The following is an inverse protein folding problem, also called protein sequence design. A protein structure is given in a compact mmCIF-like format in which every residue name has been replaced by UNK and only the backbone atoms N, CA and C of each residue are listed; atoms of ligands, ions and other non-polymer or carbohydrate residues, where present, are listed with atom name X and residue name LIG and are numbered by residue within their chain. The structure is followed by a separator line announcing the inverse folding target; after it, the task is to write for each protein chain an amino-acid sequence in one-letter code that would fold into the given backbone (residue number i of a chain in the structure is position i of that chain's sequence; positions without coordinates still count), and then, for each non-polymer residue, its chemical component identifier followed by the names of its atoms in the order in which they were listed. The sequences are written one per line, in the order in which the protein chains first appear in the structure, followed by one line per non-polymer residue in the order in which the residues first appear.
data_IF_425980074307
#
_entry.id   IF_425980074307
#
_cell.length_a   1.000
_cell.length_b   1.000
_cell.length_c   1.000
_cell.angle_alpha   90.00
_cell.angle_beta   90.00
_cell.angle_gamma   90.00
#
_symmetry.space_group_name_H-M   'P 1'
#
loop_
_entity.id
_entity.type
_entity.pdbx_description
1 polymer ?
#
# COMPACT_ATOMS: atom_id res chain seq x y z
N UNK A 1 17.87 -6.97 2.05
CA UNK A 1 16.49 -5.99 2.39
C UNK A 1 15.98 -5.64 1.38
N UNK A 2 14.78 -6.60 1.23
CA UNK A 2 13.75 -6.06 0.14
C UNK A 2 12.64 -5.33 0.98
N UNK A 3 13.13 -3.89 1.08
CA UNK A 3 11.58 -2.92 1.53
C UNK A 3 10.50 -3.08 0.46
N UNK A 4 9.63 -3.59 1.18
CA UNK A 4 7.92 -3.32 0.26
C UNK A 4 7.75 -2.33 0.54
N UNK A 5 7.24 -1.29 0.03
CA UNK A 5 6.74 0.53 0.74
C UNK A 5 5.29 -0.22 0.66
N UNK A 6 4.80 -0.49 1.70
CA UNK A 6 3.07 -0.47 2.16
C UNK A 6 2.20 0.57 2.02
N UNK A 7 1.80 1.48 0.87
CA UNK A 7 0.75 2.35 0.66
C UNK A 7 -0.18 1.45 1.13
N UNK A 8 -0.77 1.16 1.94
CA UNK A 8 -2.14 0.94 2.81
C UNK A 8 -3.13 1.32 1.89
N UNK A 9 -3.43 1.79 0.76
CA UNK A 9 -5.40 2.28 0.21
C UNK A 9 -5.43 1.16 1.00
N UNK A 10 -6.34 1.10 1.59
CA UNK A 10 -7.37 0.36 1.96
C UNK A 10 -8.59 0.76 1.52
N UNK A 11 -8.87 0.63 0.23
CA UNK A 11 -9.79 0.37 -0.72
C UNK A 11 -10.96 -0.36 0.10
N UNK A 12 -12.13 0.21 0.56
CA UNK A 12 -13.23 -0.67 1.64
C UNK A 12 -13.78 -0.88 0.38
N UNK A 13 -13.45 -2.09 -0.10
CA UNK A 13 -14.83 -3.24 -0.65
C UNK A 13 -14.65 -4.40 0.74
N UNK A 14 -15.67 -4.03 1.07
CA UNK A 14 -16.31 -4.97 2.59
C UNK A 14 -16.24 -6.46 1.32
N UNK A 15 -15.30 -7.26 1.19
CA UNK A 15 -15.67 -8.26 0.75
C UNK A 15 -15.47 -9.23 2.19
N UNK A 16 -16.75 -10.07 2.17
CA UNK A 16 -16.31 -11.20 3.29
C UNK A 16 -15.37 -11.97 3.24
N UNK A 17 -14.32 -11.66 4.27
CA UNK A 17 -13.15 -12.18 3.96
C UNK A 17 -12.84 -14.00 3.92
N UNK A 18 -13.14 -14.72 3.37
CA UNK A 18 -12.90 -15.89 2.78
C UNK A 18 -11.64 -16.12 3.02
N UNK A 19 -10.97 -16.72 4.04
CA UNK A 19 -10.05 -16.62 4.80
C UNK A 19 -8.63 -17.59 3.29
N UNK A 20 -8.21 -16.72 2.97
CA UNK A 20 -7.19 -16.60 2.19
C UNK A 20 -6.05 -17.18 2.57
N UNK A 21 -5.23 -18.21 2.21
CA UNK A 21 -4.67 -19.26 3.31
C UNK A 21 -3.19 -18.74 2.47
N UNK A 22 -2.99 -17.19 2.18
CA UNK A 22 -1.67 -16.22 1.75
C UNK A 22 -1.55 -16.18 2.93
N UNK A 23 -0.88 -16.46 3.82
CA UNK A 23 0.04 -15.90 4.77
C UNK A 23 1.94 -15.14 3.68
N UNK A 24 2.15 -14.19 4.02
CA UNK A 24 3.38 -13.79 3.29
C UNK A 24 4.61 -14.75 3.88
N UNK A 25 5.67 -14.81 3.04
CA UNK A 25 6.72 -15.69 3.85
C UNK A 25 7.66 -15.42 4.46
N UNK A 26 7.44 -13.50 4.64
CA UNK A 26 8.14 -12.94 5.37
C UNK A 26 7.52 -11.65 5.82
N UNK A 27 7.05 -11.39 6.78
CA UNK A 27 6.50 -10.01 7.08
C UNK A 27 7.14 -8.67 6.27
N UNK A 28 6.67 -8.01 5.65
CA UNK A 28 6.98 -6.74 5.21
C UNK A 28 7.62 -5.85 6.03
N UNK A 29 8.68 -5.37 6.19
CA UNK A 29 9.20 -4.43 7.33
C UNK A 29 8.55 -3.05 7.33
N UNK A 30 7.96 -2.66 7.77
CA UNK A 30 7.29 -1.17 7.27
C UNK A 30 8.47 -0.49 7.31
N UNK A 31 8.85 0.32 6.09
CA UNK A 31 10.19 1.49 6.53
C UNK A 31 9.44 2.20 7.10
N UNK A 32 9.49 3.37 8.03
CA UNK A 32 8.41 4.09 7.98
C UNK A 32 8.86 5.76 7.75
N UNK A 33 10.14 5.56 6.88
CA UNK A 33 10.82 6.60 6.07
C UNK A 33 10.44 6.88 4.46
N UNK A 34 9.28 5.84 4.62
CA UNK A 34 8.26 5.94 3.46
C UNK A 34 6.48 6.39 3.61
N UNK A 35 6.82 6.72 5.54
CA UNK A 35 5.42 7.25 5.54
C UNK A 35 5.10 8.68 5.39
N UNK A 36 3.86 8.87 5.55
CA UNK A 36 3.29 10.82 5.89
C UNK A 36 4.06 11.19 7.19
N UNK A 37 4.74 12.58 7.02
CA UNK A 37 5.16 12.89 7.89
C UNK A 37 3.78 14.05 8.30
N UNK A 38 3.39 14.49 9.82
CA UNK A 38 2.10 15.42 10.30
C UNK A 38 3.00 16.42 11.14
N UNK A 39 2.70 17.62 11.22
CA UNK A 39 2.63 18.00 12.39
C UNK A 39 1.91 19.56 12.49
N UNK A 40 1.56 19.88 13.89
CA UNK A 40 0.54 20.49 13.91
C UNK A 40 1.57 22.16 13.86
N UNK A 41 1.38 23.44 13.02
CA UNK A 41 1.47 23.98 12.87
C UNK A 41 0.41 25.61 13.10
N UNK A 42 0.82 26.90 13.00
CA UNK A 42 0.13 28.41 13.19
C UNK A 42 0.50 28.33 11.80
N UNK A 43 -0.86 28.62 10.85
CA UNK A 43 -1.09 29.28 9.79
C UNK A 43 -1.83 30.38 9.99
N UNK A 44 -1.22 31.60 9.39
CA UNK A 44 -2.67 32.89 9.55
C UNK A 44 -3.13 32.73 10.64
N UNK A 45 -2.43 32.72 11.78
CA UNK A 45 -3.17 32.42 12.90
C UNK A 45 -4.21 31.18 13.67
N UNK A 46 -4.38 30.32 12.76
CA UNK A 46 -5.38 29.11 12.80
C UNK A 46 -4.02 27.93 12.98
N UNK A 47 -4.44 27.25 14.18
CA UNK A 47 -3.63 25.70 13.89
C UNK A 47 -3.83 24.79 13.35
N UNK A 48 -2.95 24.14 12.50
CA UNK A 48 -3.82 23.19 11.50
C UNK A 48 -2.45 22.22 11.86
N UNK A 49 -2.95 20.79 10.97
CA UNK A 49 -2.04 19.88 10.84
C UNK A 49 -1.70 19.84 9.39
N UNK A 50 -0.16 20.01 9.23
CA UNK A 50 0.68 20.37 8.26
C UNK A 50 0.70 18.74 8.07
N UNK A 51 0.41 18.49 6.96
CA UNK A 51 1.17 16.86 6.00
C UNK A 51 1.92 16.76 5.37
N UNK A 52 2.61 16.42 5.33
CA UNK A 52 3.73 15.94 4.01
C UNK A 52 3.66 14.56 3.65
N UNK A 53 3.24 14.03 2.07
CA UNK A 53 3.19 12.97 1.83
C UNK A 53 3.96 13.32 0.81
N UNK A 54 4.61 11.27 1.15
CA UNK A 54 5.73 11.08 -0.11
C UNK A 54 5.35 10.78 -1.33
N UNK A 55 6.15 11.43 -2.27
CA UNK A 55 6.02 11.51 -3.57
C UNK A 55 5.94 10.06 -4.21
N UNK A 56 5.42 9.63 -5.04
CA UNK A 56 5.52 8.08 -5.58
C UNK A 56 5.98 7.73 -6.65
N UNK A 57 6.96 7.13 -7.17
CA UNK A 57 7.14 7.05 -8.68
C UNK A 57 6.82 5.52 -9.10
N UNK A 58 6.94 5.40 -10.34
CA UNK A 58 6.63 3.97 -11.09
C UNK A 58 8.02 3.20 -11.08
N UNK A 59 8.62 2.07 -10.87
CA UNK A 59 9.56 1.88 -11.09
C UNK A 59 9.35 0.25 -11.89
N UNK A 60 10.31 -0.39 -12.72
CA UNK A 60 9.90 -1.21 -13.55
C UNK A 60 11.01 -2.32 -12.90
N UNK A 61 10.59 -3.22 -12.94
CA UNK A 61 11.58 -4.36 -12.48
C UNK A 61 11.51 -5.86 -13.18
N UNK A 62 12.57 -6.04 -13.08
CA UNK A 62 12.58 -7.81 -13.66
C UNK A 62 12.48 -8.89 -12.52
N UNK A 63 11.47 -9.86 -13.05
CA UNK A 63 11.09 -10.92 -12.17
C UNK A 63 11.35 -12.13 -13.29
N UNK A 64 12.08 -13.31 -13.24
CA UNK A 64 12.39 -14.63 -13.59
C UNK A 64 11.33 -15.37 -12.87
N UNK A 65 10.76 -15.54 -13.83
CA UNK A 65 10.34 -16.83 -13.66
C UNK A 65 9.98 -18.03 -14.63
N UNK A 66 10.60 -19.44 -13.97
CA UNK A 66 10.53 -20.86 -14.60
C UNK A 66 8.89 -21.29 -14.74
N UNK A 67 8.74 -21.72 -16.27
CA UNK A 67 7.78 -22.49 -16.36
C UNK A 67 8.28 -23.97 -16.89
N UNK A 68 7.43 -24.93 -16.44
CA UNK A 68 7.90 -26.20 -16.85
C UNK A 68 7.22 -26.30 -18.61
N UNK A 69 7.45 -26.99 -19.29
CA UNK A 69 6.25 -26.88 -20.61
C UNK A 69 6.80 -28.44 -21.38
N UNK A 70 5.87 -28.78 -21.70
CA UNK A 70 6.60 -30.26 -22.89
C UNK A 70 6.76 -30.08 -24.45
N UNK A 71 7.97 -30.63 -24.78
CA UNK A 71 7.58 -31.15 -26.50
C UNK A 71 7.77 -32.08 -26.54
N UNK A 72 7.46 -32.82 -27.81
CA UNK A 72 7.02 -34.04 -28.58
C UNK A 72 8.50 -34.96 -28.82
N UNK A 73 8.85 -35.82 -29.07
CA UNK A 73 9.95 -35.94 -29.05
C UNK A 73 10.01 -37.46 -29.83
N UNK A 74 10.09 -37.80 -31.09
CA UNK A 74 9.75 -39.04 -31.96
C UNK A 74 11.61 -39.60 -31.38
N UNK A 75 10.95 -41.24 -30.99
CA UNK A 75 12.33 -41.77 -30.82
C UNK A 75 12.05 -43.06 -31.54
N UNK A 76 13.49 -43.67 -32.16
CA UNK A 76 13.31 -45.43 -32.44
C UNK A 76 13.70 -46.50 -31.05
N UNK A 77 12.74 -47.31 -31.05
CA UNK A 77 13.31 -48.25 -30.72
C UNK A 77 13.37 -49.51 -31.33
N UNK A 78 14.73 -50.57 -31.07
CA UNK A 78 14.94 -51.51 -31.97
C UNK A 78 14.44 -52.95 -31.08
N UNK A 79 13.55 -53.74 -31.72
CA UNK A 79 13.03 -54.86 -31.30
C UNK A 79 13.91 -55.49 -31.08
N UNK A 80 13.72 -57.20 -30.07
CA UNK A 80 14.64 -58.44 -30.20
C UNK A 80 14.36 -58.87 -31.66
N UNK A 81 13.48 -59.03 -32.55
CA UNK A 81 13.46 -59.93 -33.63
C UNK A 81 14.00 -58.70 -34.70
N UNK A 82 14.54 -57.71 -34.13
CA UNK A 82 15.01 -56.51 -35.60
C UNK A 82 14.68 -55.52 -35.92
N UNK A 83 13.04 -55.62 -35.85
CA UNK A 83 12.49 -54.47 -36.77
C UNK A 83 12.53 -53.14 -35.85
N UNK A 84 12.40 -51.75 -36.25
CA UNK A 84 12.44 -50.90 -35.23
C UNK A 84 10.94 -50.03 -35.69
N UNK A 85 10.85 -49.48 -34.59
CA UNK A 85 9.46 -48.60 -34.05
C UNK A 85 9.65 -47.63 -33.51
N UNK A 86 9.13 -46.62 -34.29
CA UNK A 86 9.20 -45.21 -33.73
C UNK A 86 7.92 -44.81 -32.88
N UNK A 87 8.44 -44.20 -31.85
CA UNK A 87 7.17 -44.04 -30.96
C UNK A 87 7.71 -42.09 -30.09
N UNK A 88 7.04 -41.46 -29.95
CA UNK A 88 6.42 -40.20 -29.46
C UNK A 88 6.32 -40.47 -28.11
N UNK A 89 7.16 -39.69 -27.66
CA UNK A 89 7.49 -39.54 -25.94
C UNK A 89 6.74 -37.18 -25.35
N UNK A 90 6.39 -37.30 -24.47
CA UNK A 90 6.54 -35.99 -23.92
C UNK A 90 7.52 -35.66 -23.16
N UNK A 91 8.25 -34.97 -23.47
CA UNK A 91 9.69 -34.05 -22.84
C UNK A 91 9.52 -32.98 -21.66
N UNK A 92 9.86 -33.02 -20.85
CA UNK A 92 9.31 -31.87 -19.89
C UNK A 92 10.53 -30.92 -19.95
N UNK A 93 10.68 -29.82 -20.19
CA UNK A 93 11.51 -28.98 -20.49
C UNK A 93 11.43 -27.44 -20.09
N UNK A 94 12.01 -27.31 -19.11
CA UNK A 94 12.20 -25.73 -18.28
C UNK A 94 12.41 -24.33 -19.20
N UNK A 95 11.68 -23.75 -19.51
CA UNK A 95 11.93 -22.17 -19.92
C UNK A 95 11.75 -21.30 -18.58
N UNK A 96 12.99 -19.98 -18.88
CA UNK A 96 12.75 -18.86 -17.84
C UNK A 96 12.67 -18.25 -18.74
N UNK A 97 11.39 -17.21 -18.34
CA UNK A 97 10.80 -16.21 -18.90
C UNK A 97 10.99 -15.12 -17.79
N UNK A 98 11.44 -14.04 -18.52
CA UNK A 98 11.86 -12.27 -17.80
C UNK A 98 10.27 -11.60 -18.16
N UNK A 99 9.84 -11.26 -17.30
CA UNK A 99 8.81 -10.13 -17.72
C UNK A 99 8.98 -9.11 -16.49
N UNK A 100 8.74 -7.82 -17.11
CA UNK A 100 8.66 -6.54 -16.66
C UNK A 100 7.36 -6.10 -15.67
N UNK A 101 7.82 -6.01 -14.45
CA UNK A 101 6.41 -5.64 -13.77
C UNK A 101 6.65 -4.20 -12.85
N UNK A 102 6.09 -3.26 -13.02
CA UNK A 102 5.62 -1.85 -12.57
C UNK A 102 5.18 -2.22 -11.11
N UNK A 103 6.23 -1.01 -10.02
CA UNK A 103 5.86 -1.06 -8.87
C UNK A 103 6.31 0.35 -8.17
N UNK A 104 5.24 1.09 -7.60
CA UNK A 104 5.04 1.94 -6.77
C UNK A 104 6.44 2.07 -5.51
N UNK A 105 7.28 3.03 -5.92
CA UNK A 105 8.49 2.93 -4.63
C UNK A 105 8.80 4.73 -4.56
N UNK A 106 8.91 4.94 -3.30
CA UNK A 106 8.70 6.34 -2.88
C UNK A 106 10.22 7.35 -3.84
N UNK A 107 9.52 8.25 -4.24
CA UNK A 107 10.50 8.94 -4.99
C UNK A 107 11.73 9.98 -4.29
N UNK A 108 12.00 9.70 -2.81
CA UNK A 108 12.56 10.24 -1.87
C UNK A 108 11.96 11.84 -1.62
N UNK A 109 11.29 12.41 -2.73
CA UNK A 109 10.57 13.32 -2.52
C UNK A 109 9.04 13.47 -1.75
N UNK A 110 8.51 15.08 -1.20
CA UNK A 110 7.32 15.17 -0.61
C UNK A 110 6.77 16.02 -1.09
N UNK A 111 5.50 15.63 -1.75
CA UNK A 111 4.39 17.19 -2.13
C UNK A 111 4.52 18.02 -1.18
N UNK A 112 3.34 19.34 -2.05
CA UNK A 112 3.28 20.22 -0.97
C UNK A 112 2.75 20.08 0.06
N UNK A 113 3.49 20.42 1.36
CA UNK A 113 2.42 20.39 2.08
C UNK A 113 0.94 20.58 2.02
N UNK A 114 0.00 19.64 2.87
CA UNK A 114 -1.48 19.96 3.00
C UNK A 114 -1.99 20.52 4.08
N UNK A 115 -2.40 21.49 4.66
CA UNK A 115 -2.76 22.07 5.51
C UNK A 115 -4.11 21.31 6.06
N UNK A 116 -4.40 20.76 6.52
CA UNK A 116 -6.06 21.01 7.43
C UNK A 116 -6.35 21.28 8.88
N UNK A 117 -7.53 22.10 9.17
CA UNK A 117 -7.56 22.42 9.97
C UNK A 117 -7.75 21.66 11.46
N UNK A 118 -7.02 21.94 12.90
CA UNK A 118 -7.19 21.00 13.45
C UNK A 118 -7.92 20.59 14.06
N UNK A 119 -9.19 21.23 14.04
CA UNK A 119 -10.82 21.33 14.54
C UNK A 119 -11.60 20.04 13.35
N UNK A 120 -11.05 20.24 12.30
CA UNK A 120 -11.54 19.45 11.22
C UNK A 120 -10.97 17.77 10.76
N UNK A 121 -9.31 18.03 11.65
CA UNK A 121 -8.66 16.37 11.51
C UNK A 121 -9.24 15.41 12.25
N UNK A 122 -9.28 14.39 11.75
CA UNK A 122 -9.53 12.85 12.43
C UNK A 122 -8.11 12.32 12.16
N UNK A 123 -7.91 11.84 13.39
CA UNK A 123 -6.31 11.29 13.98
C UNK A 123 -6.70 10.59 14.74
N UNK A 124 -6.62 9.01 14.74
CA UNK A 124 -6.73 7.98 15.47
C UNK A 124 -5.25 7.14 15.98
N UNK A 125 -5.49 6.60 17.04
CA UNK A 125 -4.50 5.85 17.10
C UNK A 125 -4.47 4.55 16.57
N UNK A 126 -3.21 3.59 16.01
CA UNK A 126 -3.75 2.30 15.76
C UNK A 126 -4.47 1.13 16.08
N UNK A 127 -4.73 1.65 17.41
CA UNK A 127 -5.84 0.64 18.17
C UNK A 127 -7.11 0.99 17.86
N UNK A 128 -7.31 2.18 16.94
CA UNK A 128 -8.65 2.56 16.49
C UNK A 128 -9.79 3.60 17.41
N UNK A 129 -8.70 4.33 18.40
CA UNK A 129 -9.15 5.10 19.10
C UNK A 129 -9.00 6.74 18.59
N UNK A 130 -9.87 7.02 18.56
CA UNK A 130 -9.97 8.77 17.78
C UNK A 130 -9.99 9.61 19.05
N UNK A 131 -8.54 9.92 18.70
CA UNK A 131 -8.16 11.64 19.07
C UNK A 131 -8.79 12.31 19.70
N UNK A 132 -8.51 13.31 20.51
CA UNK A 132 -9.15 14.85 20.69
C UNK A 132 -8.57 15.36 20.37
N UNK A 133 -9.01 17.26 20.35
CA UNK A 133 -8.10 17.73 19.29
C UNK A 133 -7.00 18.48 20.53
N UNK A 134 -7.19 18.79 21.90
CA UNK A 134 -5.67 18.40 22.67
C UNK A 134 -4.53 17.66 22.85
N UNK A 135 -5.04 16.09 22.47
CA UNK A 135 -4.31 15.03 22.01
C UNK A 135 -3.58 15.09 20.96
N UNK A 136 -4.41 15.23 20.08
CA UNK A 136 -3.69 15.49 17.92
C UNK A 136 -2.48 16.75 18.57
N UNK A 137 -2.85 18.00 19.14
CA UNK A 137 -2.04 18.95 19.24
C UNK A 137 -0.87 18.55 20.06
N UNK A 138 -0.97 17.64 21.10
CA UNK A 138 0.46 17.40 22.08
C UNK A 138 1.14 15.89 20.81
N UNK A 139 0.30 15.04 20.39
CA UNK A 139 0.90 13.95 19.76
C UNK A 139 1.87 14.93 18.76
N UNK A 140 1.28 15.97 17.86
CA UNK A 140 1.74 16.18 16.35
C UNK A 140 2.55 17.53 17.01
N UNK A 141 2.72 18.14 17.98
CA UNK A 141 3.14 19.03 18.29
C UNK A 141 4.96 19.07 17.92
N UNK A 142 5.72 17.83 17.67
CA UNK A 142 7.11 17.89 16.88
C UNK A 142 6.34 16.80 15.13
N UNK A 143 7.20 17.14 14.48
CA UNK A 143 7.02 16.36 13.33
C UNK A 143 6.96 14.88 13.90
N UNK A 144 5.99 13.99 13.59
CA UNK A 144 6.06 12.56 13.81
C UNK A 144 5.65 11.91 12.27
N UNK A 145 5.86 10.56 12.31
CA UNK A 145 5.54 9.68 10.93
C UNK A 145 4.08 9.16 11.20
N UNK A 146 3.19 9.48 10.20
CA UNK A 146 1.87 8.88 10.53
C UNK A 146 1.27 8.01 9.31
N UNK A 147 0.29 7.36 9.53
CA UNK A 147 -0.06 6.03 7.97
C UNK A 147 -1.59 7.51 7.79
N UNK A 148 -1.37 7.21 6.38
CA UNK A 148 -2.08 8.25 5.61
C UNK A 148 -3.39 7.28 5.42
N UNK A 149 -4.53 7.10 5.75
CA UNK A 149 -5.65 6.93 5.43
C UNK A 149 -6.62 7.46 4.06
N UNK A 150 -6.30 7.31 3.06
CA UNK A 150 -7.78 7.57 2.01
C UNK A 150 -8.27 6.93 1.38
N UNK A 151 -10.03 7.06 1.88
CA UNK A 151 -10.84 6.62 1.53
C UNK A 151 -12.10 7.03 1.63
N UNK A 152 -13.26 6.64 1.58
CA UNK A 152 -14.68 6.94 1.32
C UNK A 152 -14.79 6.71 3.38
N UNK A 153 -13.86 5.99 4.12
CA UNK A 153 -14.16 6.03 5.42
C UNK A 153 -14.86 6.68 5.98
N UNK A 154 -15.99 5.73 6.76
CA UNK A 154 -16.82 6.64 7.56
C UNK A 154 -15.63 6.70 9.04
N UNK A 155 -16.32 7.60 9.72
CA UNK A 155 -15.14 8.55 10.93
C UNK A 155 -14.98 7.31 11.93
N UNK A 156 -14.65 6.33 11.57
CA UNK A 156 -14.90 5.18 12.64
C UNK A 156 -13.51 4.00 11.71
N UNK A 157 -12.39 4.83 12.11
CA UNK A 157 -10.88 3.75 11.81
C UNK A 157 -10.97 2.59 12.67
N UNK A 158 -11.04 1.46 12.38
CA UNK A 158 -10.21 0.59 13.35
C UNK A 158 -9.47 -0.57 12.38
N UNK A 159 -8.12 -0.83 12.96
CA UNK A 159 -6.95 -1.05 12.16
C UNK A 159 -7.30 -2.92 12.44
N UNK A 160 -7.01 -3.81 11.87
CA UNK A 160 -7.51 -5.10 11.81
C UNK A 160 -6.25 -5.55 12.95
N UNK A 161 -6.52 -6.34 13.44
CA UNK A 161 -5.81 -6.46 14.65
C UNK A 161 -4.24 -7.21 14.47
N UNK A 162 -3.91 -7.66 13.30
CA UNK A 162 -3.05 -7.82 12.74
C UNK A 162 -2.01 -6.82 12.40
N UNK A 163 -2.48 -6.03 11.48
CA UNK A 163 -1.75 -4.32 11.37
C UNK A 163 -1.35 -3.70 12.72
N UNK A 164 -2.83 -3.71 13.64
CA UNK A 164 -2.66 -2.95 15.10
C UNK A 164 -1.29 -3.90 15.97
N UNK A 165 -0.78 -4.92 15.85
CA UNK A 165 0.35 -5.89 16.45
C UNK A 165 1.59 -6.02 15.83
N UNK A 166 1.64 -5.10 14.22
CA UNK A 166 2.53 -5.14 13.47
C UNK A 166 3.09 -3.77 13.75
N UNK A 167 2.45 -2.67 14.08
CA UNK A 167 2.38 -1.08 14.06
C UNK A 167 3.26 -0.46 15.43
N UNK A 168 3.62 0.18 15.92
CA UNK A 168 4.50 0.45 17.16
C UNK A 168 3.00 1.65 17.78
N UNK A 169 2.15 1.13 18.62
CA UNK A 169 1.23 2.27 19.40
C UNK A 169 1.55 3.43 19.29
N UNK A 170 2.68 4.06 19.24
CA UNK A 170 2.74 5.52 18.79
C UNK A 170 2.59 6.06 17.38
N UNK A 171 1.97 5.20 16.55
CA UNK A 171 2.10 5.62 14.97
C UNK A 171 0.38 6.22 15.08
N UNK A 172 0.59 7.39 14.56
CA UNK A 172 -0.74 7.95 14.27
C UNK A 172 -1.53 7.83 13.09
N UNK A 173 -2.67 7.19 12.87
CA UNK A 173 -3.18 7.28 11.66
C UNK A 173 -4.19 8.91 11.18
N UNK A 174 -3.94 9.43 10.05
CA UNK A 174 -4.66 10.60 9.86
C UNK A 174 -5.63 10.41 8.22
N UNK A 175 -6.54 10.73 9.03
CA UNK A 175 -7.58 10.37 7.91
C UNK A 175 -7.57 11.87 6.96
N UNK A 176 -7.57 11.87 5.20
CA UNK A 176 -7.09 12.31 4.36
C UNK A 176 -7.89 12.43 3.42
N UNK A 177 -9.06 13.54 3.14
CA UNK A 177 -9.67 13.10 1.43
C UNK A 177 -8.98 14.38 0.66
N UNK A 178 -8.69 13.80 -0.30
CA UNK A 178 -7.82 14.18 -1.18
C UNK A 178 -9.45 14.77 -2.27
N UNK A 179 -10.82 14.44 -2.31
CA UNK A 179 -11.27 14.69 -3.14
C UNK A 179 -12.01 16.08 -2.75
N UNK A 180 -11.95 16.38 -1.04
CA UNK A 180 -12.09 17.93 -0.89
C UNK A 180 -11.42 18.82 -1.13
N UNK A 181 -10.10 18.78 -1.78
CA UNK A 181 -9.33 19.61 -2.47
C UNK A 181 -10.35 20.17 -3.47
N UNK A 182 -10.59 19.11 -4.36
CA UNK A 182 -11.05 19.46 -5.54
C UNK A 182 -12.63 19.70 -5.49
N UNK A 183 -13.38 20.18 -4.39
CA UNK A 183 -14.74 20.52 -4.22
C UNK A 183 -14.62 21.89 -3.67
N UNK A 184 -13.25 22.36 -3.84
CA UNK A 184 -13.59 23.74 -3.08
C UNK A 184 -13.42 24.56 -4.93
N UNK A 185 -14.82 24.99 -5.45
CA UNK A 185 -15.51 25.51 -6.33
C UNK A 185 -15.14 26.87 -6.66
N UNK A 186 -14.95 26.89 -7.91
CA UNK A 186 -14.60 28.64 -8.04
C UNK A 186 -14.69 29.75 -6.99
N UNK A 187 -14.07 30.52 -6.74
CA UNK A 187 -14.53 31.73 -5.80
C UNK A 187 -15.74 32.07 -6.25
N UNK A 188 -16.04 32.12 -4.74
CA UNK A 188 -17.86 32.27 -4.36
C UNK A 188 -19.21 31.41 -4.36
N UNK A 189 -18.28 29.75 -4.36
CA UNK A 189 -20.04 28.64 -3.81
C UNK A 189 -18.94 28.27 -2.60
N UNK A 190 -19.63 28.13 -1.45
CA UNK A 190 -19.95 27.65 -0.30
C UNK A 190 -20.90 26.40 -0.92
N UNK A 191 -19.95 25.03 -1.08
CA UNK A 191 -20.59 23.78 -1.08
C UNK A 191 -20.91 23.57 0.18
N UNK A 192 -22.48 23.64 0.63
CA UNK A 192 -23.08 22.97 2.06
C UNK A 192 -22.77 21.46 2.14
N UNK A 193 -22.02 20.94 2.04
CA UNK A 193 -22.50 19.24 2.31
C UNK A 193 -23.34 18.93 2.96
N UNK A 194 -23.92 17.95 2.82
CA UNK A 194 -25.21 17.49 3.85
C UNK A 194 -24.26 16.69 4.61
#
# INVERSE_FOLDING_TARGET
MRTLALLLTCCTYSVAVAQSPWQPSTEPSLDLKDSAIAKVVVENGNKVVALRIPEWKTDTRKRQNTETRTRTETRTKQNADGTTEDYSVEVPFTVTIVENYAVQIPSGKYQPPVSIPLDKAHVWKVTGEKMTTPDIERALSKAAHVLLFMGYANTNYQADAYFASLLNPDILVVYYNPMLKYLRTAPGQVLELP
#
